data_IF_851681918322
#
_entry.id   IF_851681918322
#
_cell.length_a   1.000
_cell.length_b   1.000
_cell.length_c   1.000
_cell.angle_alpha   90.00
_cell.angle_beta   90.00
_cell.angle_gamma   90.00
#
_symmetry.space_group_name_H-M   'P 1'
#
loop_
_entity.id
_entity.type
_entity.pdbx_description
1 polymer ?
#
# COMPACT_ATOMS: atom_id res chain seq x y z
N UNK A 1 25.19 -5.92 -10.85
CA UNK A 1 23.96 -4.96 -10.98
C UNK A 1 24.49 -3.97 -9.85
N UNK A 2 24.25 -2.91 -10.64
CA UNK A 2 25.40 -1.65 -10.01
C UNK A 2 24.16 -1.16 -8.64
N UNK A 3 24.65 -1.06 -7.93
CA UNK A 3 24.39 -0.93 -6.28
C UNK A 3 23.16 0.44 -6.09
N UNK A 4 23.35 1.13 -7.05
CA UNK A 4 22.11 2.63 -7.64
C UNK A 4 21.16 2.34 -8.17
N UNK A 5 20.90 1.11 -9.07
CA UNK A 5 19.95 0.58 -9.68
C UNK A 5 19.15 -0.07 -8.64
N UNK A 6 19.83 -0.79 -7.86
CA UNK A 6 18.72 -1.66 -6.92
C UNK A 6 18.27 -0.60 -5.83
N UNK A 7 18.72 0.63 -5.66
CA UNK A 7 18.35 1.70 -4.71
C UNK A 7 17.26 2.34 -5.40
N UNK A 8 17.47 2.88 -6.68
CA UNK A 8 16.50 3.62 -7.04
C UNK A 8 15.02 2.54 -7.14
N UNK A 9 15.59 1.50 -7.90
CA UNK A 9 13.98 0.75 -7.45
C UNK A 9 13.13 0.79 -6.61
N UNK A 10 14.06 0.37 -5.39
CA UNK A 10 13.35 0.12 -4.25
C UNK A 10 12.65 1.58 -4.02
N UNK A 11 13.34 2.65 -4.02
CA UNK A 11 12.62 3.89 -3.82
C UNK A 11 11.47 4.26 -4.85
N UNK A 12 11.20 4.36 -6.10
CA UNK A 12 10.46 3.98 -7.12
C UNK A 12 9.39 3.36 -7.08
N UNK A 13 9.58 2.01 -6.08
CA UNK A 13 8.25 1.48 -6.19
C UNK A 13 7.92 2.06 -4.85
N UNK A 14 8.20 2.18 -3.60
CA UNK A 14 7.92 2.84 -2.61
C UNK A 14 7.09 4.03 -2.61
N UNK A 15 7.51 4.61 -3.79
CA UNK A 15 6.67 5.92 -3.79
C UNK A 15 5.14 5.76 -4.81
N UNK A 16 5.16 4.48 -5.79
CA UNK A 16 4.14 4.34 -6.46
C UNK A 16 3.19 3.40 -5.35
N UNK A 17 3.84 2.83 -4.59
CA UNK A 17 3.12 2.08 -3.52
C UNK A 17 2.15 3.22 -2.42
N UNK A 18 2.82 4.50 -2.30
CA UNK A 18 2.55 5.23 -1.51
C UNK A 18 0.98 6.13 -2.37
N UNK A 19 1.18 6.23 -3.63
CA UNK A 19 0.16 6.73 -4.89
C UNK A 19 -0.81 5.69 -4.44
N UNK A 20 -0.86 4.87 -4.43
CA UNK A 20 -1.69 3.38 -4.87
C UNK A 20 -2.60 3.71 -2.81
N UNK A 21 -1.79 3.42 -2.35
CA UNK A 21 -2.07 3.79 -0.52
C UNK A 21 -3.13 5.07 -0.56
N UNK A 22 -2.62 6.00 -0.90
CA UNK A 22 -3.30 7.26 -1.24
C UNK A 22 -4.92 7.35 -2.10
N UNK A 23 -4.81 6.78 -3.09
CA UNK A 23 -5.98 6.72 -3.95
C UNK A 23 -7.16 5.74 -3.23
N UNK A 24 -6.51 4.61 -3.08
CA UNK A 24 -7.70 3.68 -2.30
C UNK A 24 -8.25 4.16 -1.28
N UNK A 25 -7.54 4.75 -0.30
CA UNK A 25 -7.95 5.26 0.81
C UNK A 25 -9.08 6.50 0.82
N UNK A 26 -8.37 7.33 -0.44
CA UNK A 26 -9.38 8.47 -0.59
C UNK A 26 -10.91 7.85 -1.26
N UNK A 27 -10.86 6.99 -2.01
CA UNK A 27 -12.06 6.32 -2.57
C UNK A 27 -13.04 5.55 -1.67
N UNK A 28 -12.12 4.78 -0.83
CA UNK A 28 -12.75 4.01 0.73
C UNK A 28 -13.36 5.19 1.80
N UNK A 29 -12.86 6.66 2.09
CA UNK A 29 -13.14 7.45 2.43
C UNK A 29 -14.64 8.09 1.96
N UNK A 30 -14.93 8.02 1.07
CA UNK A 30 -15.59 8.68 -0.02
C UNK A 30 -16.98 7.85 -0.14
N UNK A 31 -16.87 6.20 0.58
CA UNK A 31 -17.97 5.47 0.71
C UNK A 31 -18.97 6.25 1.90
N UNK A 32 -19.76 6.81 2.42
CA UNK A 32 -20.91 6.90 3.17
C UNK A 32 -20.91 5.91 4.02
N UNK A 33 -20.97 5.63 5.12
CA UNK A 33 -21.48 4.24 5.65
C UNK A 33 -20.54 3.27 6.03
N UNK A 34 -19.51 4.19 5.86
CA UNK A 34 -18.43 2.55 6.09
C UNK A 34 -18.91 1.78 6.73
N UNK A 35 -18.52 0.58 6.59
CA UNK A 35 -18.44 -0.75 8.05
C UNK A 35 -17.26 -0.67 8.38
N UNK A 36 -17.45 -0.77 10.02
CA UNK A 36 -16.00 -1.35 10.83
C UNK A 36 -14.98 -2.09 9.92
N UNK A 37 -14.92 -2.74 9.22
CA UNK A 37 -13.87 -3.64 8.18
C UNK A 37 -13.74 -2.35 7.37
N UNK A 38 -13.96 -1.49 6.93
CA UNK A 38 -13.44 -0.45 5.85
C UNK A 38 -12.63 0.79 6.73
N UNK A 39 -12.77 1.03 8.02
CA UNK A 39 -12.47 2.05 8.43
C UNK A 39 -11.44 1.17 9.35
N UNK A 40 -10.91 0.02 9.63
CA UNK A 40 -9.90 -0.83 10.31
C UNK A 40 -8.97 -0.80 9.20
N UNK A 41 -9.49 -1.14 7.45
CA UNK A 41 -8.71 -0.91 6.17
C UNK A 41 -8.39 0.07 5.84
N UNK A 42 -8.98 1.06 6.26
CA UNK A 42 -8.32 2.95 6.64
C UNK A 42 -6.92 2.70 7.63
N UNK A 43 -7.06 2.62 8.77
CA UNK A 43 -6.19 2.24 9.53
C UNK A 43 -5.24 1.49 9.24
N UNK A 44 -5.34 0.73 8.44
CA UNK A 44 -4.04 0.29 7.83
C UNK A 44 -3.29 0.08 6.93
N UNK A 45 -4.54 0.90 5.73
CA UNK A 45 -3.71 1.50 5.11
C UNK A 45 -2.77 2.73 5.25
N UNK A 46 -2.98 3.16 6.33
CA UNK A 46 -2.64 4.43 6.86
C UNK A 46 -0.99 4.42 7.23
N UNK A 47 -1.11 2.94 8.15
CA UNK A 47 0.14 2.70 8.83
C UNK A 47 0.87 1.83 7.91
N UNK A 48 0.50 1.63 6.29
CA UNK A 48 1.61 0.45 5.59
C UNK A 48 1.45 1.93 4.75
N UNK A 49 1.13 3.34 4.68
CA UNK A 49 1.54 4.34 3.94
C UNK A 49 2.88 5.29 4.86
N UNK A 50 2.76 5.33 5.60
CA UNK A 50 3.75 5.66 6.91
C UNK A 50 5.02 4.58 6.70
N UNK A 51 5.07 3.46 7.36
CA UNK A 51 6.22 2.60 6.58
C UNK A 51 6.64 2.50 5.39
N UNK A 52 5.74 2.87 4.28
CA UNK A 52 6.40 2.95 2.96
C UNK A 52 7.37 4.30 2.99
N UNK A 53 6.49 5.24 3.71
CA UNK A 53 7.64 6.43 3.51
C UNK A 53 9.07 6.40 4.11
N UNK A 54 8.82 5.36 5.57
CA UNK A 54 9.92 5.39 6.21
C UNK A 54 10.96 4.57 5.46
N UNK A 55 10.58 3.74 4.83
CA UNK A 55 11.45 3.19 3.78
C UNK A 55 12.10 3.88 2.82
N UNK A 56 11.36 4.66 2.25
CA UNK A 56 12.09 5.42 1.26
C UNK A 56 12.52 6.51 2.07
N UNK A 57 12.76 7.36 3.24
CA UNK A 57 13.35 8.09 3.84
C UNK A 57 14.61 7.36 3.93
N UNK A 58 14.99 6.47 4.48
CA UNK A 58 15.92 5.82 4.75
C UNK A 58 16.85 4.82 3.31
N UNK A 59 16.11 5.01 2.37
CA UNK A 59 16.74 4.20 0.95
C UNK A 59 17.66 5.87 0.79
N UNK A 60 16.54 6.62 0.77
CA UNK A 60 17.16 7.89 -0.08
C UNK A 60 18.54 8.50 0.70
N UNK A 61 18.16 8.41 2.42
CA UNK A 61 19.81 8.41 3.02
C UNK A 61 20.59 7.69 2.98
N UNK A 62 20.36 6.34 1.89
CA UNK A 62 21.46 5.49 1.68
C UNK A 62 21.92 5.83 0.90
N UNK A 63 21.35 6.56 0.20
CA UNK A 63 22.33 6.97 -1.68
C UNK A 63 22.91 8.17 -1.07
N UNK A 64 22.86 8.98 -0.47
CA UNK A 64 23.73 10.22 0.06
C UNK A 64 24.88 9.71 0.67
N UNK A 65 24.93 8.56 0.93
CA UNK A 65 25.92 8.38 1.86
C UNK A 65 27.09 7.32 1.21
N UNK A 66 28.93 7.27 0.97
CA UNK A 66 29.44 6.80 -0.08
C UNK A 66 29.19 5.79 -0.34
N UNK A 67 29.92 4.81 1.00
CA UNK A 67 30.16 3.71 1.86
C UNK A 67 28.88 2.92 2.55
N UNK A 68 27.59 2.87 2.36
CA UNK A 68 26.37 2.23 2.60
C UNK A 68 26.13 1.19 2.31
N UNK A 69 25.53 -0.21 3.08
CA UNK A 69 25.67 -1.28 2.29
C UNK A 69 24.51 -1.07 1.52
N UNK A 70 24.39 -2.23 0.54
CA UNK A 70 22.84 -2.11 0.09
C UNK A 70 21.84 -2.48 0.83
N UNK A 71 20.47 -2.07 -0.05
CA UNK A 71 19.41 -2.75 1.04
C UNK A 71 19.10 -4.20 0.86
N UNK A 72 18.62 -4.49 1.82
CA UNK A 72 18.60 -6.20 1.46
C UNK A 72 17.43 -6.33 0.38
N UNK A 73 17.49 -7.36 -0.50
CA UNK A 73 16.67 -8.17 -1.08
C UNK A 73 15.48 -8.15 -0.68
N UNK A 74 15.68 -8.85 0.57
CA UNK A 74 14.10 -8.81 1.68
C UNK A 74 13.18 -7.85 1.61
N UNK A 75 13.99 -6.36 1.47
CA UNK A 75 12.73 -4.69 1.66
C UNK A 75 12.14 -5.45 0.20
N UNK A 76 13.26 -5.49 -0.68
CA UNK A 76 12.38 -5.50 -2.59
C UNK A 76 11.17 -6.15 -2.39
N UNK A 77 11.54 -7.57 -1.94
CA UNK A 77 10.40 -8.80 -1.94
C UNK A 77 9.71 -8.47 -1.00
N UNK A 78 9.45 -7.51 0.09
CA UNK A 78 8.15 -7.10 0.64
C UNK A 78 7.90 -5.75 0.31
N UNK A 79 8.86 -4.89 -0.68
CA UNK A 79 7.57 -4.31 -1.27
C UNK A 79 6.70 -4.69 -2.45
N UNK A 80 7.27 -5.69 -3.24
CA UNK A 80 6.52 -6.44 -4.32
C UNK A 80 5.27 -7.34 -3.82
N UNK A 81 5.43 -7.83 -2.61
CA UNK A 81 4.42 -7.96 -1.95
C UNK A 81 3.22 -7.05 -1.47
N UNK A 82 3.37 -6.06 -0.83
CA UNK A 82 2.59 -4.76 -0.99
C UNK A 82 1.79 -4.15 -2.30
N UNK A 83 3.20 -4.36 -3.62
CA UNK A 83 2.27 -4.28 -4.78
C UNK A 83 1.36 -4.82 -5.20
N UNK A 84 1.16 -6.24 -4.49
CA UNK A 84 0.34 -6.87 -5.13
C UNK A 84 -0.51 -7.16 -4.61
N UNK A 85 -0.44 -6.98 -2.93
CA UNK A 85 -1.80 -7.03 -2.06
C UNK A 85 -2.89 -5.36 -2.42
N UNK A 86 -2.13 -4.35 -2.69
CA UNK A 86 -2.58 -3.31 -2.68
C UNK A 86 -3.26 -3.14 -4.28
N UNK A 87 -2.34 -3.48 -5.31
CA UNK A 87 -2.88 -3.75 -6.55
C UNK A 87 -4.34 -4.32 -6.72
N UNK A 88 -4.84 -5.47 -5.69
CA UNK A 88 -5.70 -6.37 -5.81
C UNK A 88 -7.15 -5.10 -5.45
N UNK A 89 -6.70 -4.30 -4.69
CA UNK A 89 -7.30 -3.20 -3.84
C UNK A 89 -7.65 -2.40 -5.07
N UNK A 90 -6.85 -1.62 -5.72
CA UNK A 90 -6.56 -0.43 -6.94
C UNK A 90 -7.36 -0.92 -8.21
N UNK A 91 -7.09 -2.45 -8.11
CA UNK A 91 -7.80 -3.12 -9.31
C UNK A 91 -9.62 -3.05 -8.99
N UNK A 92 -9.75 -3.12 -7.51
CA UNK A 92 -11.65 -2.72 -7.15
C UNK A 92 -12.28 -1.88 -7.34
N UNK A 93 -11.07 -0.56 -6.64
CA UNK A 93 -11.52 0.75 -6.93
C UNK A 93 -11.70 1.30 -7.86
N UNK A 94 -10.65 0.83 -9.17
CA UNK A 94 -10.95 1.27 -10.34
C UNK A 94 -12.05 0.58 -11.41
N UNK A 95 -12.64 -0.61 -11.00
CA UNK A 95 -13.73 -0.73 -11.66
C UNK A 95 -14.89 -0.25 -11.00
N UNK A 96 -14.73 0.15 -10.39
CA UNK A 96 -16.14 1.05 -9.36
C UNK A 96 -15.85 2.29 -9.97
N UNK A 97 -14.77 2.89 -9.75
CA UNK A 97 -15.17 4.16 -10.30
C UNK A 97 -14.99 4.81 -12.31
N UNK A 98 -15.08 3.76 -12.78
CA UNK A 98 -15.58 3.27 -13.93
C UNK A 98 -16.97 3.60 -14.46
N UNK A 99 -17.41 2.87 -13.40
CA UNK A 99 -19.32 2.78 -13.26
C UNK A 99 -19.93 4.23 -12.45
N UNK A 100 -19.13 5.00 -12.22
CA UNK A 100 -19.86 6.27 -11.56
C UNK A 100 -20.17 7.56 -12.84
N UNK A 101 -19.01 7.27 -13.97
CA UNK A 101 -18.92 8.73 -14.92
C UNK A 101 -20.24 9.13 -15.66
N UNK A 102 -21.40 8.03 -15.44
CA UNK A 102 -22.57 8.31 -16.17
C UNK A 102 -24.00 8.63 -15.46
N UNK A 103 -24.03 9.20 -14.36
CA UNK A 103 -25.41 9.53 -13.98
C UNK A 103 -25.43 9.64 -12.38
N UNK A 104 -26.58 10.74 -11.93
CA UNK A 104 -26.47 11.01 -10.19
C UNK A 104 -27.08 9.99 -9.89
N UNK A 105 -28.19 8.95 -10.04
CA UNK A 105 -28.78 8.16 -9.98
C UNK A 105 -27.80 7.02 -9.22
N UNK A 106 -26.86 7.10 -9.76
CA UNK A 106 -25.50 5.85 -9.82
C UNK A 106 -24.76 6.06 -8.52
N UNK A 107 -25.03 7.04 -8.36
CA UNK A 107 -24.27 7.29 -6.44
C UNK A 107 -24.98 6.36 -5.63
N UNK A 108 -26.02 6.08 -5.44
CA UNK A 108 -26.88 5.50 -4.81
C UNK A 108 -26.97 4.50 -5.04
N UNK A 109 -26.79 3.63 -6.22
CA UNK A 109 -26.52 2.68 -6.90
C UNK A 109 -25.10 1.88 -6.23
N UNK A 110 -23.82 2.75 -6.81
CA UNK A 110 -23.35 2.57 -6.41
C UNK A 110 -22.46 2.43 -5.29
N UNK A 111 -22.99 3.40 -4.11
CA UNK A 111 -22.54 2.74 -2.72
C UNK A 111 -23.29 1.36 -2.44
N UNK A 112 -24.50 0.58 -3.13
CA UNK A 112 -25.24 -0.60 -2.37
C UNK A 112 -23.99 -1.53 -3.26
N UNK A 113 -23.51 -1.14 -4.55
CA UNK A 113 -22.12 -2.35 -5.25
C UNK A 113 -21.08 -2.25 -4.73
N UNK A 114 -20.48 -1.12 -4.13
CA UNK A 114 -19.31 -0.80 -3.05
C UNK A 114 -19.87 -1.73 -2.12
N UNK A 115 -20.67 -2.03 -1.61
CA UNK A 115 -20.79 -2.55 -0.10
C UNK A 115 -21.06 -4.12 -0.60
N UNK A 116 -21.66 -4.28 -1.75
CA UNK A 116 -21.61 -5.45 -2.59
C UNK A 116 -20.57 -6.09 -2.97
N UNK A 117 -19.26 -5.17 -3.51
CA UNK A 117 -18.41 -5.12 -3.91
C UNK A 117 -16.91 -5.96 -2.71
N UNK A 118 -17.32 -5.01 -1.68
CA UNK A 118 -16.16 -5.22 -0.94
C UNK A 118 -17.28 -5.52 0.40
N UNK A 119 -17.45 -6.94 0.39
CA UNK A 119 -18.04 -8.06 1.15
C UNK A 119 -17.26 -7.98 2.21
N UNK A 120 -17.85 -8.21 3.59
CA UNK A 120 -17.09 -7.91 4.50
C UNK A 120 -16.18 -9.02 4.68
N UNK A 121 -16.48 -10.38 4.18
CA UNK A 121 -15.01 -11.13 3.55
C UNK A 121 -14.22 -10.81 2.87
N UNK A 122 -13.98 -10.28 2.12
CA UNK A 122 -12.82 -9.74 0.94
C UNK A 122 -12.46 -8.40 1.59
N UNK A 123 -13.05 -7.47 2.23
CA UNK A 123 -12.40 -6.97 3.28
C UNK A 123 -11.02 -7.41 4.42
N UNK A 124 -11.61 -8.41 4.72
CA UNK A 124 -11.10 -9.16 5.92
C UNK A 124 -9.98 -9.96 5.17
N UNK A 125 -10.09 -10.39 3.92
CA UNK A 125 -8.80 -10.81 3.64
C UNK A 125 -7.82 -9.67 2.71
N UNK A 126 -8.00 -8.95 2.81
CA UNK A 126 -7.28 -7.67 2.26
C UNK A 126 -6.91 -7.14 3.58
N UNK A 127 -7.05 -6.97 4.75
CA UNK A 127 -6.80 -6.71 6.07
C UNK A 127 -5.49 -7.03 6.59
N UNK A 128 -5.90 -8.58 6.25
CA UNK A 128 -5.24 -9.59 6.66
C UNK A 128 -3.75 -9.95 5.73
N UNK A 129 -3.83 -9.46 4.74
CA UNK A 129 -2.77 -9.02 3.68
C UNK A 129 -2.18 -8.42 4.06
N UNK A 130 -2.91 -6.82 3.91
CA UNK A 130 -2.04 -5.56 4.24
C UNK A 130 -1.45 -6.03 5.59
N UNK A 131 -1.97 -6.69 6.70
CA UNK A 131 -1.49 -6.48 8.37
C UNK A 131 0.12 -7.25 8.18
N UNK A 132 0.20 -8.48 6.88
CA UNK A 132 1.30 -9.19 6.96
C UNK A 132 2.45 -8.35 6.40
N UNK A 133 1.96 -7.87 5.57
CA UNK A 133 2.97 -6.93 4.31
C UNK A 133 3.62 -6.00 5.30
N UNK A 134 2.64 -5.18 6.15
CA UNK A 134 3.14 -4.26 7.40
C UNK A 134 4.26 -4.97 8.30
N UNK A 135 3.89 -5.96 8.90
CA UNK A 135 4.89 -6.77 9.42
C UNK A 135 6.32 -7.48 8.89
N UNK A 136 5.92 -7.73 7.99
CA UNK A 136 6.61 -8.43 6.89
C UNK A 136 8.08 -7.14 6.69
N UNK A 137 7.77 -5.55 6.43
CA UNK A 137 8.03 -5.00 5.82
C UNK A 137 8.88 -4.05 7.21
N UNK A 138 7.93 -4.42 8.35
CA UNK A 138 8.73 -3.77 9.40
C UNK A 138 10.29 -4.86 9.91
N UNK A 139 10.22 -5.91 9.96
CA UNK A 139 10.87 -6.89 10.40
C UNK A 139 12.09 -6.99 9.24
N UNK A 140 11.53 -6.66 8.21
CA UNK A 140 12.31 -6.26 6.94
C UNK A 140 13.55 -5.37 7.56
N UNK A 141 12.85 -4.28 7.46
CA UNK A 141 13.03 -2.61 8.03
C UNK A 141 14.18 -2.93 9.30
N UNK A 142 13.26 -2.91 10.30
CA UNK A 142 14.30 -3.19 11.67
C UNK A 142 15.84 -4.37 11.30
N UNK A 143 15.46 -5.65 10.50
CA UNK A 143 17.15 -5.73 10.58
C UNK A 143 17.91 -5.43 9.52
N UNK A 144 17.25 -4.52 8.37
CA UNK A 144 18.61 -3.25 7.72
C UNK A 144 19.31 -2.77 8.61
N UNK A 145 18.03 -2.13 9.73
CA UNK A 145 18.71 -1.01 10.42
C UNK A 145 19.83 -1.82 11.46
N UNK A 146 19.63 -3.09 12.07
CA UNK A 146 20.82 -3.45 12.88
C UNK A 146 21.56 -3.71 12.21
N UNK A 147 21.99 -4.19 10.76
CA UNK A 147 23.10 -4.07 9.80
C UNK A 147 24.26 -3.40 9.77
N UNK A 148 23.22 -1.70 10.32
CA UNK A 148 23.79 -0.79 9.96
C UNK A 148 24.42 -0.05 11.53
N UNK A 149 24.16 -0.62 12.41
CA UNK A 149 24.45 -0.18 13.59
C UNK A 149 25.89 -1.11 14.05
#
# INVERSE_FOLDING_TARGET
>A
MDGAASIIAVVSLTLQLVQTVNTVKTFVRDVKGASKELERLITLLELLGALLQDVRDVMERQTSLRDFPLPSNTIFVCLKSCEKSLGLLEDEVTKHRKVQGSNPSAMKRWKDDVKLAFRAKDIVAFEARIQRDINDLHTSLGTNTTKIL
#
